data_IF_311693711619
#
_entry.id   IF_311693711619
#
_cell.length_a   1.000
_cell.length_b   1.000
_cell.length_c   1.000
_cell.angle_alpha   90.00
_cell.angle_beta   90.00
_cell.angle_gamma   90.00
#
_symmetry.space_group_name_H-M   'P 1'
#
loop_
_entity.id
_entity.type
_entity.pdbx_description
1 polymer ?
#
# COMPACT_ATOMS: atom_id res chain seq x y z
N UNK A 1 -17.56 1.19 -15.00
CA UNK A 1 -18.05 1.10 -13.83
C UNK A 1 -17.25 2.26 -12.85
N UNK A 2 -18.06 2.74 -12.27
CA UNK A 2 -17.45 3.87 -10.98
C UNK A 2 -16.66 3.84 -10.05
N UNK A 3 -15.79 3.80 -9.85
CA UNK A 3 -15.25 3.38 -8.10
C UNK A 3 -15.70 4.38 -7.25
N UNK A 4 -16.62 4.13 -5.91
CA UNK A 4 -16.45 4.57 -5.11
C UNK A 4 -15.13 5.60 -4.47
N UNK A 5 -15.59 6.64 -3.95
CA UNK A 5 -14.46 7.73 -3.21
C UNK A 5 -13.63 6.77 -2.18
N UNK A 6 -13.70 5.92 -1.24
CA UNK A 6 -13.17 5.58 -0.65
C UNK A 6 -11.65 4.76 -1.59
N UNK A 7 -12.53 3.69 -2.38
CA UNK A 7 -11.51 2.98 -3.56
C UNK A 7 -10.60 3.70 -4.04
N UNK A 8 -10.88 4.96 -4.81
CA UNK A 8 -9.91 5.96 -5.24
C UNK A 8 -9.08 6.35 -4.35
N UNK A 9 -9.69 6.79 -3.00
CA UNK A 9 -8.43 7.10 -2.10
C UNK A 9 -7.16 6.37 -2.02
N UNK A 10 -7.76 4.80 -1.98
CA UNK A 10 -7.20 3.82 -1.39
C UNK A 10 -6.30 3.70 -2.21
N UNK A 11 -6.31 3.59 -3.79
CA UNK A 11 -5.80 3.48 -4.97
C UNK A 11 -5.10 4.34 -4.92
N UNK A 12 -5.19 5.27 -5.10
CA UNK A 12 -4.20 6.50 -4.44
C UNK A 12 -3.28 6.76 -3.59
N UNK A 13 -3.20 6.12 -2.63
CA UNK A 13 -2.21 5.72 -1.29
C UNK A 13 -1.51 4.74 -1.72
N UNK A 14 -2.00 3.48 -2.02
CA UNK A 14 -1.15 2.20 -2.87
C UNK A 14 -0.50 2.96 -3.51
N UNK A 15 -0.79 3.60 -4.66
CA UNK A 15 0.30 4.04 -5.28
C UNK A 15 1.27 4.57 -5.16
N UNK A 16 0.95 5.67 -4.19
CA UNK A 16 1.60 6.47 -3.97
C UNK A 16 2.80 5.85 -3.33
N UNK A 17 2.55 4.65 -2.71
CA UNK A 17 3.93 3.82 -1.47
C UNK A 17 4.61 3.30 -2.60
N UNK A 18 3.91 2.57 -3.66
CA UNK A 18 4.50 1.90 -3.87
C UNK A 18 5.69 2.36 -5.14
N UNK A 19 5.22 3.53 -5.86
CA UNK A 19 5.94 4.27 -6.93
C UNK A 19 7.31 4.80 -6.39
N UNK A 20 6.83 4.98 -4.84
CA UNK A 20 7.96 5.50 -4.23
C UNK A 20 8.26 5.17 -3.29
N UNK A 21 8.49 3.72 -3.37
CA UNK A 21 9.03 2.65 -2.66
C UNK A 21 10.17 3.13 -1.67
N UNK A 22 11.09 3.29 -2.32
CA UNK A 22 12.84 3.89 -1.86
C UNK A 22 12.47 4.75 -0.60
N UNK A 23 11.18 5.41 -0.24
CA UNK A 23 10.89 6.26 0.26
C UNK A 23 10.60 5.90 1.71
N UNK A 24 9.85 5.08 1.44
CA UNK A 24 8.80 4.72 2.18
C UNK A 24 9.54 3.05 3.09
N UNK A 25 10.32 2.69 2.28
CA UNK A 25 10.67 1.48 2.91
C UNK A 25 12.38 2.01 2.94
N UNK A 26 12.75 0.92 4.10
CA UNK A 26 14.61 0.45 4.49
C UNK A 26 15.16 -0.23 3.50
N UNK A 27 16.63 -0.09 3.37
CA UNK A 27 16.70 -0.78 2.10
C UNK A 27 16.90 -2.46 2.49
N UNK A 28 16.44 -2.80 3.66
CA UNK A 28 16.41 -4.36 4.12
C UNK A 28 14.56 -4.36 3.44
N UNK A 29 13.86 -3.79 2.86
CA UNK A 29 12.39 -4.19 2.05
C UNK A 29 11.11 -4.05 3.47
N UNK A 30 11.69 -3.15 4.24
CA UNK A 30 10.37 -2.95 5.29
C UNK A 30 9.94 -1.74 5.61
N UNK A 31 8.91 -1.12 5.85
CA UNK A 31 8.35 -0.21 6.33
C UNK A 31 9.42 1.22 7.44
N UNK A 32 10.14 1.99 6.38
CA UNK A 32 10.07 3.08 7.50
C UNK A 32 9.06 3.94 8.31
N UNK A 33 9.61 5.17 9.20
CA UNK A 33 8.11 5.40 9.46
C UNK A 33 7.50 6.50 8.81
N UNK A 34 7.89 6.93 7.85
CA UNK A 34 7.21 7.22 6.71
C UNK A 34 6.16 6.43 6.05
N UNK A 35 6.67 5.43 5.74
CA UNK A 35 5.78 4.43 5.07
C UNK A 35 5.29 3.55 6.02
N UNK A 36 5.28 3.60 7.56
CA UNK A 36 4.37 3.52 8.56
C UNK A 36 3.19 4.09 8.51
N UNK A 37 3.18 5.53 8.52
CA UNK A 37 1.89 6.59 8.26
C UNK A 37 1.80 6.34 7.22
N UNK A 38 2.00 6.17 5.93
CA UNK A 38 1.20 5.82 4.79
C UNK A 38 0.65 5.09 4.86
N UNK A 39 0.97 3.83 5.74
CA UNK A 39 0.17 2.59 6.45
C UNK A 39 -0.97 2.47 7.01
N UNK A 40 -0.88 3.15 7.80
CA UNK A 40 -2.25 3.49 8.54
C UNK A 40 -2.87 4.28 8.13
N UNK A 41 -2.73 5.03 7.22
CA UNK A 41 -4.10 6.04 6.35
C UNK A 41 -4.69 5.12 5.61
N UNK A 42 -3.78 3.62 4.95
CA UNK A 42 -4.30 2.86 4.07
C UNK A 42 -5.12 1.55 4.90
N UNK A 43 -4.58 1.53 5.83
CA UNK A 43 -5.13 0.36 6.96
C UNK A 43 -6.20 0.88 7.41
N UNK A 44 -6.84 2.41 8.01
CA UNK A 44 -7.80 3.25 8.39
C UNK A 44 -9.20 2.69 7.35
N UNK A 45 -8.88 3.03 6.19
CA UNK A 45 -9.98 3.41 5.23
C UNK A 45 -10.26 1.86 4.81
N UNK A 46 -8.67 0.61 4.63
CA UNK A 46 -9.76 -1.01 4.49
C UNK A 46 -10.37 -1.33 5.83
N UNK A 47 -9.97 -1.22 6.81
CA UNK A 47 -10.44 -1.46 8.07
C UNK A 47 -12.27 -1.06 8.03
N UNK A 48 -12.03 0.27 7.94
CA UNK A 48 -13.93 1.02 7.73
C UNK A 48 -14.36 0.55 7.35
N UNK A 49 -14.16 -0.04 5.83
CA UNK A 49 -15.28 0.07 4.39
C UNK A 49 -15.37 -1.73 4.76
N UNK A 50 -13.65 -2.35 4.74
CA UNK A 50 -13.47 -4.20 5.16
C UNK A 50 -13.36 -4.69 6.46
N UNK A 51 -13.92 -4.69 7.32
CA UNK A 51 -13.61 -4.82 8.69
C UNK A 51 -13.06 -6.50 8.54
N UNK A 52 -13.34 -6.87 8.32
CA UNK A 52 -12.95 -8.81 7.45
C UNK A 52 -11.62 -8.77 7.23
N UNK A 53 -11.10 -7.68 6.92
CA UNK A 53 -9.71 -7.72 6.65
C UNK A 53 -8.63 -7.38 7.70
N UNK A 54 -9.29 -6.97 8.84
CA UNK A 54 -8.13 -6.71 10.00
C UNK A 54 -7.24 -7.91 10.18
N UNK A 55 -7.48 -9.37 9.89
CA UNK A 55 -6.40 -10.70 9.93
C UNK A 55 -5.03 -9.83 9.20
N UNK A 56 -5.58 -9.65 7.92
CA UNK A 56 -4.47 -9.31 7.37
C UNK A 56 -3.59 -8.12 7.25
N UNK A 57 -4.28 -7.00 7.70
CA UNK A 57 -3.87 -5.51 7.98
C UNK A 57 -2.67 -5.72 9.13
N UNK A 58 -3.36 -6.64 10.13
CA UNK A 58 -2.92 -6.96 11.40
C UNK A 58 -1.17 -7.44 10.95
N UNK A 59 -1.48 -8.64 10.29
CA UNK A 59 0.12 -9.43 9.80
C UNK A 59 0.81 -7.89 9.10
N UNK A 60 0.82 -6.87 8.29
CA UNK A 60 1.30 -6.49 7.73
C UNK A 60 2.09 -5.68 8.97
N UNK A 61 1.28 -4.68 9.86
CA UNK A 61 1.44 -4.27 10.98
C UNK A 61 2.57 -4.68 11.96
N UNK A 62 2.80 -6.02 12.29
CA UNK A 62 3.87 -6.63 12.79
C UNK A 62 4.76 -7.04 12.12
N UNK A 63 4.69 -6.88 10.40
CA UNK A 63 6.08 -7.51 9.56
C UNK A 63 5.82 -6.73 8.12
N UNK A 64 6.11 -5.41 8.23
CA UNK A 64 5.60 -4.56 6.95
C UNK A 64 6.43 -4.60 6.34
N UNK A 65 7.04 -5.82 5.82
CA UNK A 65 7.92 -5.73 4.46
C UNK A 65 6.85 -5.52 2.85
N UNK A 66 7.97 -5.18 1.95
CA UNK A 66 7.35 -5.33 1.02
C UNK A 66 6.56 -6.31 0.16
N UNK A 67 6.90 -7.23 0.78
CA UNK A 67 5.93 -8.36 0.28
C UNK A 67 4.14 -8.29 0.62
N UNK A 68 4.87 -8.12 2.07
CA UNK A 68 3.17 -8.26 2.62
C UNK A 68 2.68 -6.95 2.10
N UNK A 69 3.33 -5.54 2.07
CA UNK A 69 2.20 -4.78 1.49
C UNK A 69 1.63 -4.95 -0.25
N UNK A 70 2.72 -5.72 -0.99
CA UNK A 70 2.15 -6.25 -2.40
C UNK A 70 0.90 -7.05 -2.04
N UNK A 71 0.60 -7.89 -1.28
CA UNK A 71 -0.31 -9.14 -0.69
C UNK A 71 -1.35 -8.24 -0.14
N UNK A 72 -1.53 -6.58 0.35
CA UNK A 72 -2.36 -6.28 0.58
C UNK A 72 -3.06 -5.11 -1.03
N UNK A 73 -1.93 -4.95 -1.44
CA UNK A 73 -2.21 -3.75 -2.78
C UNK A 73 -2.59 -4.65 -3.87
N UNK A 74 -2.78 -5.51 -3.83
CA UNK A 74 -3.31 -6.72 -4.91
C UNK A 74 -4.57 -7.20 -4.68
N UNK A 75 -5.47 -6.76 -3.70
CA UNK A 75 -6.36 -6.09 -3.21
C UNK A 75 -7.27 -5.57 -3.86
N UNK A 76 -6.79 -4.39 -4.37
CA UNK A 76 -7.30 -3.64 -4.62
C UNK A 76 -6.96 -2.90 -6.03
N UNK A 77 -5.35 -2.98 -6.92
CA UNK A 77 -4.89 -2.82 -7.58
C UNK A 77 -4.57 -4.03 -8.64
N UNK A 78 -4.17 -3.90 -10.09
CA UNK A 78 -4.17 -5.16 -10.52
C UNK A 78 -2.55 -5.72 -10.36
N UNK A 79 -2.35 -6.77 -10.61
CA UNK A 79 -1.15 -7.63 -9.86
C UNK A 79 0.03 -6.70 -10.83
N UNK A 80 -0.36 -6.99 -12.41
CA UNK A 80 0.72 -6.43 -13.23
C UNK A 80 1.08 -4.96 -12.76
N UNK A 81 -0.42 -4.01 -12.32
CA UNK A 81 -0.21 -2.60 -12.40
C UNK A 81 0.72 -2.63 -11.03
N UNK A 82 0.97 -3.46 -9.79
CA UNK A 82 1.70 -3.33 -8.63
C UNK A 82 2.90 -3.50 -9.05
N UNK A 83 3.47 -4.19 -9.93
CA UNK A 83 4.27 -4.88 -10.31
C UNK A 83 5.18 -3.61 -11.51
N UNK A 84 4.29 -2.90 -12.10
CA UNK A 84 4.58 -1.48 -13.02
C UNK A 84 4.66 -0.68 -11.97
N UNK A 85 4.46 -0.15 -11.04
CA UNK A 85 4.43 1.04 -9.91
C UNK A 85 5.90 1.08 -9.04
N UNK A 86 6.30 -0.70 -8.61
CA UNK A 86 7.41 -0.79 -8.25
C UNK A 86 8.36 -0.62 -8.93
N UNK A 87 8.31 -0.97 -9.98
CA UNK A 87 9.68 -0.83 -11.37
C UNK A 87 9.59 0.68 -12.13
N UNK A 88 8.76 1.85 -11.89
CA UNK A 88 8.57 2.89 -12.29
C UNK A 88 9.80 3.75 -11.46
N UNK A 89 10.32 4.61 -13.07
CA UNK A 89 11.37 5.34 -12.12
C UNK A 89 10.99 6.96 -12.41
N UNK A 90 9.85 6.84 -11.45
CA UNK A 90 9.46 8.17 -11.65
C UNK A 90 10.32 9.30 -10.71
N UNK A 91 10.72 10.08 -11.33
CA UNK A 91 11.14 11.01 -10.56
C UNK A 91 9.94 12.29 -10.40
N UNK A 92 9.81 12.60 -9.23
CA UNK A 92 9.65 13.89 -8.67
C UNK A 92 9.12 14.02 -7.37
N UNK A 93 10.46 14.62 -7.17
CA UNK A 93 10.54 15.50 -5.65
C UNK A 93 11.52 15.93 -5.45
#
# INVERSE_FOLDING_TARGET
MKLEPADKELKSLITKLLTNYRLFFSKDGVLNSEGRKLFENIARIVLREHPERKEIISKVRKKPTIDNIIKVATIYVDEDEVYELLNSNYKEF
#
